data_IF_887026597988
#
_entry.id   IF_887026597988
#
_cell.length_a   1.000
_cell.length_b   1.000
_cell.length_c   1.000
_cell.angle_alpha   90.00
_cell.angle_beta   90.00
_cell.angle_gamma   90.00
#
_symmetry.space_group_name_H-M   'P 1'
#
loop_
_entity.id
_entity.type
_entity.pdbx_description
1 polymer ?
#
# COMPACT_ATOMS: atom_id res chain seq x y z
N UNK A 1 -17.18 4.98 -4.33
CA UNK A 1 -17.79 4.27 -2.75
C UNK A 1 -16.44 4.49 -1.77
N UNK A 2 -16.94 4.81 -0.82
CA UNK A 2 -15.88 4.72 0.31
C UNK A 2 -16.36 3.99 1.75
N UNK A 3 -15.38 2.92 1.48
CA UNK A 3 -15.89 1.92 2.51
C UNK A 3 -15.11 1.94 3.92
N UNK A 4 -15.77 2.36 5.15
CA UNK A 4 -15.46 2.65 6.49
C UNK A 4 -15.02 1.32 7.44
N UNK A 5 -14.19 1.48 7.67
CA UNK A 5 -13.90 0.65 9.14
C UNK A 5 -13.24 1.12 10.14
N UNK A 6 -13.90 0.86 11.40
CA UNK A 6 -13.45 1.60 12.95
C UNK A 6 -13.66 0.67 13.77
N UNK A 7 -12.66 1.03 14.72
CA UNK A 7 -12.75 0.33 15.95
C UNK A 7 -11.95 1.29 17.12
N UNK A 8 -12.84 2.03 17.67
CA UNK A 8 -12.63 2.79 18.75
C UNK A 8 -13.28 2.88 19.92
N UNK A 9 -12.93 3.68 21.03
CA UNK A 9 -13.90 3.41 22.19
C UNK A 9 -14.71 3.58 21.96
N UNK A 10 -16.13 3.65 23.07
CA UNK A 10 -17.30 3.43 22.61
C UNK A 10 -17.96 5.00 22.44
N UNK A 11 -17.31 5.72 24.00
CA UNK A 11 -17.88 7.17 23.81
C UNK A 11 -17.64 7.73 22.41
N UNK A 12 -15.95 7.43 21.87
CA UNK A 12 -16.73 8.41 20.18
C UNK A 12 -16.47 7.73 19.10
N UNK A 13 -17.41 7.12 19.06
CA UNK A 13 -18.07 6.12 17.93
C UNK A 13 -19.22 7.43 16.73
N UNK A 14 -20.30 7.74 17.34
CA UNK A 14 -20.73 8.61 17.19
C UNK A 14 -20.28 9.98 16.76
N UNK A 15 -19.58 10.20 17.32
CA UNK A 15 -18.32 11.48 17.01
C UNK A 15 -18.15 11.28 15.91
N UNK A 16 -16.81 10.11 16.07
CA UNK A 16 -16.01 9.77 14.73
C UNK A 16 -16.73 9.77 13.49
N UNK A 17 -17.89 8.85 13.75
CA UNK A 17 -18.39 8.60 12.43
C UNK A 17 -18.90 9.97 11.59
N UNK A 18 -19.87 10.81 12.76
CA UNK A 18 -19.88 12.41 12.17
C UNK A 18 -19.13 13.09 11.53
N UNK A 19 -17.53 13.18 11.77
CA UNK A 19 -16.82 14.03 11.49
C UNK A 19 -16.24 13.55 10.44
N UNK A 20 -15.92 11.73 10.45
CA UNK A 20 -15.69 11.59 9.06
C UNK A 20 -17.20 11.43 7.45
N UNK A 21 -18.15 11.43 8.63
CA UNK A 21 -18.88 11.66 7.04
C UNK A 21 -18.83 13.32 6.76
N UNK A 22 -18.43 14.20 7.25
CA UNK A 22 -18.60 15.39 7.02
C UNK A 22 -17.21 16.07 6.41
N UNK A 23 -15.79 15.23 6.87
CA UNK A 23 -14.78 15.34 6.20
C UNK A 23 -14.40 14.61 4.58
N UNK A 24 -15.36 13.56 4.49
CA UNK A 24 -15.30 12.91 3.14
C UNK A 24 -16.44 13.36 2.34
N UNK A 25 -16.88 14.16 2.85
CA UNK A 25 -18.40 14.54 2.60
C UNK A 25 -18.14 16.18 1.83
N UNK A 26 -16.49 16.80 1.93
CA UNK A 26 -15.52 18.06 1.82
C UNK A 26 -15.04 17.92 0.81
N UNK A 27 -14.17 16.57 0.81
CA UNK A 27 -13.09 16.30 0.33
C UNK A 27 -13.36 15.05 -1.32
N UNK A 28 -14.54 14.38 -1.11
CA UNK A 28 -15.20 13.51 -1.87
C UNK A 28 -16.33 13.85 -2.11
N UNK A 29 -17.16 14.90 -2.98
CA UNK A 29 -18.28 15.29 -3.16
C UNK A 29 -18.71 14.55 -3.77
N UNK A 30 -20.25 13.97 -3.20
CA UNK A 30 -21.19 12.99 -4.13
C UNK A 30 -21.00 11.69 -4.16
N UNK A 31 -19.54 11.08 -3.40
CA UNK A 31 -19.01 10.04 -3.00
C UNK A 31 -20.14 9.22 -2.18
N UNK A 32 -20.76 8.16 -2.53
CA UNK A 32 -21.22 7.15 -1.58
C UNK A 32 -20.32 6.65 -0.47
N UNK A 33 -20.50 6.73 0.77
CA UNK A 33 -19.98 5.98 1.93
C UNK A 33 -20.61 5.01 2.68
N UNK A 34 -19.87 4.02 3.20
CA UNK A 34 -20.79 2.73 3.56
C UNK A 34 -19.72 2.06 4.71
N UNK A 35 -20.77 2.41 6.22
CA UNK A 35 -19.60 1.93 7.21
C UNK A 35 -20.05 0.33 7.13
N UNK A 36 -18.58 -0.26 6.81
CA UNK A 36 -18.26 -1.45 6.91
C UNK A 36 -18.39 -2.58 8.58
N UNK A 37 -17.81 -1.94 9.23
CA UNK A 37 -17.23 -2.03 10.49
C UNK A 37 -17.09 -0.71 11.31
N UNK A 38 -18.04 -0.99 13.10
CA UNK A 38 -18.30 0.42 13.56
C UNK A 38 -18.10 -0.64 14.69
N UNK A 39 -17.08 -0.39 15.26
CA UNK A 39 -16.52 -1.37 16.86
C UNK A 39 -15.89 -0.70 17.91
N UNK A 40 -16.69 -1.18 19.13
CA UNK A 40 -16.13 -0.47 20.41
C UNK A 40 -14.33 -1.67 20.85
N UNK A 41 -13.63 -0.57 20.65
CA UNK A 41 -11.96 -1.24 20.65
C UNK A 41 -11.70 -1.79 21.97
N UNK A 42 -12.95 -1.37 23.18
CA UNK A 42 -12.31 -1.83 24.57
C UNK A 42 -11.70 -1.64 24.86
N UNK A 43 -10.75 -0.29 24.68
CA UNK A 43 -9.61 0.11 25.14
C UNK A 43 -9.00 1.73 24.79
N UNK A 44 -9.62 2.14 25.84
CA UNK A 44 -9.49 3.67 25.87
C UNK A 44 -7.96 4.38 25.02
N UNK A 45 -7.01 3.87 24.35
CA UNK A 45 -6.39 4.33 24.03
C UNK A 45 -6.11 3.63 22.90
N UNK A 46 -6.61 2.63 22.51
CA UNK A 46 -6.87 1.74 20.83
C UNK A 46 -8.15 3.13 20.11
N UNK A 47 -7.87 3.33 19.15
CA UNK A 47 -8.31 3.91 17.57
C UNK A 47 -7.61 3.43 16.66
N UNK A 48 -8.44 2.88 15.66
CA UNK A 48 -8.07 2.36 14.41
C UNK A 48 -9.02 3.04 13.62
N UNK A 49 -8.82 3.70 12.60
CA UNK A 49 -9.40 4.03 11.22
C UNK A 49 -9.05 3.32 9.75
N UNK A 50 -9.86 2.84 8.80
CA UNK A 50 -9.75 2.51 7.99
C UNK A 50 -10.46 2.97 7.18
N UNK A 51 -10.10 3.34 5.90
CA UNK A 51 -10.84 4.45 4.62
C UNK A 51 -10.26 3.25 3.55
N UNK A 52 -11.14 3.17 2.63
CA UNK A 52 -11.02 2.10 1.03
C UNK A 52 -11.80 3.04 0.24
N UNK A 53 -11.58 3.85 -0.90
CA UNK A 53 -11.99 3.73 -2.03
C UNK A 53 -12.08 2.84 -3.04
N UNK A 54 -13.58 2.72 -3.67
CA UNK A 54 -13.62 2.23 -4.83
C UNK A 54 -13.95 2.98 -6.21
N UNK A 55 -13.02 2.96 -6.82
CA UNK A 55 -13.00 3.09 -8.44
C UNK A 55 -14.07 2.26 -9.12
N UNK A 56 -14.92 3.40 -10.49
CA UNK A 56 -15.51 2.72 -11.53
C UNK A 56 -14.43 1.68 -12.11
N UNK A 57 -13.14 2.00 -12.74
CA UNK A 57 -12.61 0.42 -12.90
C UNK A 57 -12.08 -0.53 -12.39
N UNK A 58 -12.49 -0.94 -11.05
CA UNK A 58 -12.07 -1.87 -10.05
C UNK A 58 -11.12 -1.80 -8.88
N UNK A 59 -10.44 -0.30 -9.36
CA UNK A 59 -8.94 -0.36 -8.56
C UNK A 59 -9.67 0.33 -6.84
N UNK A 60 -8.84 -0.08 -6.22
CA UNK A 60 -8.66 0.35 -4.56
C UNK A 60 -8.10 0.94 -3.85
N UNK A 61 -8.01 1.86 -3.29
CA UNK A 61 -6.79 2.83 -2.67
C UNK A 61 -7.57 2.66 -1.45
N UNK A 62 -6.68 2.26 -0.20
CA UNK A 62 -6.75 2.24 1.05
C UNK A 62 -5.88 3.07 1.70
N UNK A 63 -6.20 3.63 3.01
CA UNK A 63 -5.57 4.78 3.78
C UNK A 63 -6.17 3.94 5.60
N UNK A 64 -5.24 3.90 6.07
CA UNK A 64 -5.52 3.94 7.63
C UNK A 64 -4.28 4.62 8.62
N UNK A 65 -5.13 4.67 10.25
CA UNK A 65 -4.76 5.13 11.03
C UNK A 65 -5.06 4.30 12.21
N UNK A 66 -3.65 3.71 12.56
CA UNK A 66 -3.89 3.28 14.04
C UNK A 66 -2.77 4.58 14.73
N UNK A 67 -4.03 4.98 15.53
CA UNK A 67 -3.39 6.22 16.61
C UNK A 67 -2.66 5.80 17.48
N UNK A 68 -1.42 6.58 17.09
CA UNK A 68 0.28 6.44 17.70
C UNK A 68 0.24 7.67 18.61
N UNK A 69 -0.43 8.63 18.92
CA UNK A 69 0.00 9.73 19.31
C UNK A 69 -0.63 10.13 20.81
N UNK A 70 -0.29 10.50 21.70
CA UNK A 70 -1.01 10.53 22.81
C UNK A 70 -2.55 11.26 23.21
N UNK A 71 -3.50 9.97 23.38
CA UNK A 71 -4.69 10.56 23.56
C UNK A 71 -4.88 11.77 24.89
N UNK A 72 -4.15 11.76 26.00
CA UNK A 72 -4.13 12.05 27.38
C UNK A 72 -4.48 13.82 27.08
N UNK A 73 -5.51 14.55 27.75
CA UNK A 73 -5.79 15.74 28.04
C UNK A 73 -6.83 16.27 26.57
N UNK A 74 -6.47 15.41 25.36
CA UNK A 74 -7.54 15.60 24.18
C UNK A 74 -9.37 15.45 24.35
N UNK A 75 -10.50 16.22 24.06
CA UNK A 75 -11.67 15.63 23.98
C UNK A 75 -11.85 14.78 23.01
N UNK A 76 -13.06 13.84 23.02
CA UNK A 76 -13.46 13.28 22.03
C UNK A 76 -13.78 13.94 20.65
N UNK A 77 -14.26 14.74 20.51
CA UNK A 77 -14.21 16.02 19.18
C UNK A 77 -12.97 16.30 18.84
N UNK A 78 -11.87 16.71 19.54
CA UNK A 78 -10.41 16.60 19.16
C UNK A 78 -10.01 15.59 18.48
N UNK A 79 -10.00 14.48 18.91
CA UNK A 79 -9.75 13.04 18.63
C UNK A 79 -10.24 12.78 17.12
N UNK A 80 -11.79 13.03 17.11
CA UNK A 80 -12.49 12.67 15.81
C UNK A 80 -12.19 13.37 14.72
N UNK A 81 -11.65 14.70 14.93
CA UNK A 81 -11.29 15.80 14.05
C UNK A 81 -9.72 15.23 13.36
N UNK A 82 -8.58 14.98 14.67
CA UNK A 82 -7.57 15.02 13.72
C UNK A 82 -7.79 13.30 13.20
N UNK A 83 -8.44 12.49 13.40
CA UNK A 83 -8.08 11.29 13.36
C UNK A 83 -8.77 11.23 11.59
N UNK A 84 -10.01 12.35 11.33
CA UNK A 84 -10.91 12.02 10.41
C UNK A 84 -10.01 12.84 9.46
N UNK A 85 -9.58 14.15 9.42
CA UNK A 85 -8.88 15.29 8.83
C UNK A 85 -7.62 14.35 8.24
N UNK A 86 -6.90 13.53 9.08
CA UNK A 86 -5.39 12.59 8.56
C UNK A 86 -5.88 11.78 7.82
N UNK A 87 -6.94 10.94 8.11
CA UNK A 87 -7.02 9.33 6.88
C UNK A 87 -7.81 10.11 6.00
N UNK A 88 -8.81 10.81 5.67
CA UNK A 88 -9.48 11.81 4.33
C UNK A 88 -8.12 12.66 3.18
N UNK A 89 -7.02 13.22 4.33
CA UNK A 89 -6.08 13.93 3.16
C UNK A 89 -5.58 13.33 2.72
N UNK A 90 -4.94 12.00 3.80
CA UNK A 90 -3.99 10.67 2.86
C UNK A 90 -4.55 9.67 1.90
N UNK A 91 -5.85 9.74 2.42
CA UNK A 91 -6.68 9.05 1.31
C UNK A 91 -6.57 9.55 -0.16
N UNK A 92 -6.83 11.36 0.18
CA UNK A 92 -7.03 11.90 -1.28
C UNK A 92 -5.84 12.02 -2.02
N UNK A 93 -4.65 12.52 -0.66
CA UNK A 93 -3.56 12.40 -1.66
C UNK A 93 -2.85 11.08 -2.22
N UNK A 94 -3.67 10.06 -2.10
CA UNK A 94 -3.15 8.91 -2.93
C UNK A 94 -3.67 8.44 -4.15
N UNK A 95 -5.58 9.32 -3.98
CA UNK A 95 -6.29 9.10 -5.05
C UNK A 95 -5.25 10.33 -6.06
N UNK A 96 -4.91 11.08 -6.10
CA UNK A 96 -4.74 12.49 -6.36
C UNK A 96 -3.31 11.95 -7.37
N UNK A 97 -2.76 10.98 -6.56
CA UNK A 97 -1.58 10.94 -7.20
C UNK A 97 -1.28 9.98 -8.37
N UNK A 98 -2.77 9.49 -8.90
CA UNK A 98 -3.06 8.95 -10.24
C UNK A 98 -2.37 7.46 -10.31
N UNK A 99 -1.84 7.00 -9.30
CA UNK A 99 -0.94 5.49 -9.39
C UNK A 99 -2.48 4.68 -9.56
N UNK A 100 -1.49 3.63 -10.25
CA UNK A 100 -2.69 2.44 -10.54
C UNK A 100 -3.16 1.76 -9.08
N UNK A 101 -2.39 1.64 -8.03
CA UNK A 101 -2.33 0.61 -6.83
C UNK A 101 -2.22 2.22 -5.71
N UNK A 102 -2.25 1.63 -4.55
CA UNK A 102 -1.92 1.96 -3.02
C UNK A 102 -0.71 2.05 -3.18
N UNK A 103 0.63 2.99 -1.86
CA UNK A 103 1.60 2.51 -1.62
C UNK A 103 1.60 1.11 -1.29
N UNK A 104 0.78 0.48 -0.62
CA UNK A 104 1.27 -0.28 0.57
C UNK A 104 1.07 -1.94 -0.59
N UNK A 105 0.24 -2.01 -1.29
CA UNK A 105 -0.12 -3.07 -2.38
C UNK A 105 0.79 -2.65 -3.36
N UNK A 106 1.59 -1.59 -3.78
CA UNK A 106 2.62 -1.36 -4.45
C UNK A 106 3.98 -2.27 -3.94
N UNK A 107 4.22 -1.98 -2.62
CA UNK A 107 5.35 -3.07 -2.00
C UNK A 107 5.07 -3.92 -2.54
N UNK A 108 4.06 -4.55 -2.50
CA UNK A 108 4.02 -6.21 -2.99
C UNK A 108 3.52 -6.44 -4.06
N UNK A 109 3.51 -6.05 -5.45
CA UNK A 109 2.90 -5.82 -6.52
C UNK A 109 4.27 -5.88 -7.28
N UNK A 110 5.61 -5.51 -6.60
CA UNK A 110 6.56 -5.30 -7.18
C UNK A 110 7.77 -6.59 -7.21
N UNK A 111 6.98 -7.53 -5.38
CA UNK A 111 7.75 -9.17 -5.85
C UNK A 111 7.06 -9.92 -6.93
N UNK A 112 5.52 -9.75 -7.23
CA UNK A 112 4.43 -10.25 -8.68
C UNK A 112 5.42 -9.72 -9.46
N UNK A 113 6.17 -8.81 -10.12
CA UNK A 113 6.60 -8.37 -10.86
C UNK A 113 7.72 -9.06 -11.09
N UNK A 114 8.51 -9.12 -10.03
CA UNK A 114 9.80 -10.14 -10.58
C UNK A 114 10.31 -10.64 -10.57
N UNK A 115 9.34 -11.65 -10.41
CA UNK A 115 8.87 -13.10 -10.47
C UNK A 115 7.93 -13.45 -11.86
N UNK A 116 7.15 -12.54 -12.32
CA UNK A 116 6.58 -12.65 -13.30
C UNK A 116 7.69 -13.19 -14.92
N UNK A 117 6.86 -13.88 -15.71
CA UNK A 117 7.77 -14.06 -17.12
C UNK A 117 7.10 -12.83 -17.81
N UNK A 118 7.91 -12.49 -18.61
CA UNK A 118 7.82 -10.96 -19.39
C UNK A 118 7.80 -9.87 -18.64
N UNK A 119 7.13 -8.92 -19.47
CA UNK A 119 7.11 -7.75 -19.10
C UNK A 119 5.83 -7.11 -18.30
N UNK A 120 6.48 -6.48 -17.09
CA UNK A 120 4.77 -5.70 -16.53
C UNK A 120 5.16 -4.18 -16.24
N UNK A 121 4.61 -3.37 -16.29
CA UNK A 121 4.01 -2.13 -16.20
C UNK A 121 3.00 -1.88 -15.07
N UNK A 122 3.73 -1.37 -13.74
CA UNK A 122 2.54 -0.34 -12.59
C UNK A 122 3.10 0.37 -12.47
N UNK A 123 2.71 1.35 -12.79
CA UNK A 123 3.37 2.98 -12.16
C UNK A 123 2.48 3.43 -11.35
N UNK A 124 3.42 4.33 -10.16
CA UNK A 124 3.19 4.40 -8.91
C UNK A 124 2.39 5.85 -9.07
N UNK A 125 2.39 6.91 -10.09
CA UNK A 125 1.92 8.10 -10.33
C UNK A 125 1.83 8.22 -11.98
N UNK A 126 0.48 9.32 -11.68
CA UNK A 126 0.50 9.73 -12.97
C UNK A 126 1.96 10.28 -13.68
N UNK A 127 2.74 11.28 -13.23
CA UNK A 127 3.87 11.29 -13.74
C UNK A 127 4.72 10.15 -14.27
N UNK A 128 4.86 9.09 -13.60
CA UNK A 128 5.68 8.03 -14.08
C UNK A 128 4.32 7.44 -15.32
N UNK A 129 3.63 7.29 -15.30
CA UNK A 129 2.36 6.90 -16.27
C UNK A 129 2.65 7.28 -17.66
N UNK A 130 3.63 8.43 -18.05
CA UNK A 130 3.55 9.13 -18.81
C UNK A 130 5.14 9.06 -19.61
N UNK A 131 5.83 8.82 -18.45
CA UNK A 131 7.41 8.37 -18.98
C UNK A 131 7.63 7.42 -20.49
N UNK A 132 8.25 7.72 -20.78
CA UNK A 132 9.12 7.08 -22.37
C UNK A 132 10.37 6.82 -22.51
N UNK A 133 11.14 6.75 -21.11
CA UNK A 133 12.57 6.23 -20.82
C UNK A 133 12.73 5.19 -20.97
N UNK A 134 13.73 4.56 -21.81
CA UNK A 134 14.18 3.25 -21.79
C UNK A 134 15.23 3.03 -21.15
N UNK A 135 15.62 3.65 -20.37
CA UNK A 135 16.92 3.59 -19.28
C UNK A 135 16.49 2.16 -18.57
N UNK A 136 17.67 0.83 -18.60
CA UNK A 136 18.39 0.05 -17.69
C UNK A 136 18.48 1.06 -16.09
N UNK A 137 17.63 0.82 -15.20
CA UNK A 137 18.11 1.06 -13.82
C UNK A 137 19.34 0.58 -13.72
N UNK A 138 20.14 1.22 -13.15
CA UNK A 138 21.33 0.61 -11.95
C UNK A 138 20.61 0.40 -10.61
N UNK A 139 21.12 -0.88 -10.11
CA UNK A 139 20.18 -1.36 -8.96
C UNK A 139 21.43 -1.63 -8.15
N UNK A 140 22.55 -1.12 -7.93
CA UNK A 140 23.33 -0.93 -6.38
C UNK A 140 23.21 -0.28 -5.31
N UNK A 141 21.81 0.07 -5.40
CA UNK A 141 21.20 1.18 -4.45
C UNK A 141 19.51 1.10 -4.79
N UNK A 142 18.93 1.50 -3.29
CA UNK A 142 17.27 1.87 -3.68
C UNK A 142 17.13 2.59 -4.73
N UNK A 143 16.09 2.09 -5.63
CA UNK A 143 15.81 3.00 -6.95
C UNK A 143 14.13 3.03 -6.76
N UNK A 144 13.51 3.91 -8.23
CA UNK A 144 12.38 4.04 -8.33
C UNK A 144 11.32 4.85 -7.87
N UNK A 145 9.87 4.80 -8.18
CA UNK A 145 9.13 5.66 -7.51
C UNK A 145 8.34 5.10 -6.43
N UNK A 146 7.52 5.67 -5.93
CA UNK A 146 6.79 4.47 -4.69
C UNK A 146 7.39 5.11 -3.39
N UNK A 147 7.15 4.58 -1.97
CA UNK A 147 7.54 4.87 -0.89
C UNK A 147 8.96 4.22 -0.91
N UNK A 148 9.62 4.40 0.50
CA UNK A 148 10.90 3.83 0.92
C UNK A 148 11.16 2.53 0.85
N UNK A 149 10.05 1.56 1.35
CA UNK A 149 9.82 0.20 1.19
C UNK A 149 9.83 -0.19 -0.33
N UNK A 150 8.54 0.56 -1.37
CA UNK A 150 9.04 0.11 -2.71
C UNK A 150 10.54 -0.01 -3.60
N UNK A 151 10.88 1.12 -2.96
CA UNK A 151 12.38 1.05 -3.88
C UNK A 151 13.10 0.40 -3.30
N UNK A 152 13.12 0.24 -1.82
CA UNK A 152 14.49 -0.91 -1.04
C UNK A 152 13.80 -2.44 -1.88
N UNK A 153 12.83 -2.72 -2.26
CA UNK A 153 12.40 -4.11 -2.38
C UNK A 153 12.48 -4.23 -4.15
N UNK A 154 12.44 -3.30 -4.74
CA UNK A 154 13.12 -3.46 -6.14
C UNK A 154 14.55 -3.29 -6.15
N UNK A 155 15.61 -2.87 -5.48
CA UNK A 155 16.72 -3.45 -5.17
C UNK A 155 17.02 -4.77 -4.66
N UNK A 156 16.35 -4.91 -3.58
CA UNK A 156 16.29 -6.75 -3.29
C UNK A 156 16.28 -7.57 -4.01
N UNK A 157 15.27 -7.06 -4.92
CA UNK A 157 14.64 -8.13 -6.05
C UNK A 157 15.93 -7.97 -6.92
N UNK A 158 16.46 -7.24 -7.12
CA UNK A 158 17.79 -6.98 -8.18
C UNK A 158 19.25 -7.52 -7.39
N UNK A 159 19.16 -7.76 -6.47
CA UNK A 159 20.63 -8.54 -5.63
C UNK A 159 19.93 -9.80 -5.75
N UNK A 160 18.86 -10.43 -5.10
CA UNK A 160 17.77 -12.00 -5.18
C UNK A 160 18.16 -12.72 -6.91
N UNK A 161 17.79 -11.46 -7.80
CA UNK A 161 17.29 -12.20 -9.43
C UNK A 161 18.07 -11.56 -10.40
N UNK A 162 19.80 -12.58 -10.58
CA UNK A 162 20.00 -12.01 -11.62
C UNK A 162 19.87 -11.55 -12.84
N UNK A 163 18.86 -11.94 -13.48
CA UNK A 163 18.51 -11.78 -14.56
C UNK A 163 17.21 -10.64 -15.06
N UNK A 164 16.54 -9.88 -13.72
CA UNK A 164 15.65 -9.43 -13.82
C UNK A 164 16.19 -7.89 -14.33
N UNK A 165 15.36 -7.06 -14.82
CA UNK A 165 15.61 -6.20 -15.41
C UNK A 165 14.35 -4.78 -14.64
N UNK A 166 14.68 -3.60 -14.36
CA UNK A 166 13.98 -2.72 -14.26
C UNK A 166 14.46 -1.75 -15.24
N UNK A 167 13.20 -0.87 -15.54
CA UNK A 167 13.16 0.12 -16.50
C UNK A 167 12.64 1.04 -16.49
N UNK A 168 13.03 2.65 -16.91
CA UNK A 168 12.36 3.86 -16.64
C UNK A 168 11.97 4.38 -15.25
N UNK A 169 12.75 4.45 -14.12
CA UNK A 169 12.63 4.29 -12.88
C UNK A 169 11.46 3.09 -11.94
N UNK A 170 11.99 1.94 -12.43
CA UNK A 170 11.43 0.87 -11.90
C UNK A 170 10.04 0.67 -12.43
N UNK A 171 9.03 1.25 -13.09
CA UNK A 171 8.18 1.31 -13.77
C UNK A 171 8.05 0.55 -14.60
N UNK A 172 8.94 -0.13 -15.21
CA UNK A 172 8.91 -0.62 -16.21
C UNK A 172 9.64 -2.22 -15.86
N UNK A 173 8.99 -3.65 -15.50
CA UNK A 173 10.15 -5.11 -15.17
C UNK A 173 9.82 -5.53 -16.10
N UNK A 174 11.17 -6.28 -16.63
CA UNK A 174 10.98 -7.58 -17.61
C UNK A 174 11.22 -8.43 -16.14
N UNK A 175 10.85 -9.57 -15.69
CA UNK A 175 10.35 -10.56 -14.93
C UNK A 175 11.45 -10.95 -15.00
N UNK A 176 11.61 -12.33 -14.12
CA UNK A 176 12.39 -13.42 -14.60
C UNK A 176 11.68 -15.07 -14.65
N UNK A 177 10.42 -14.56 -14.76
CA UNK A 177 9.51 -15.82 -15.04
C UNK A 177 9.63 -17.03 -14.09
N UNK A 178 9.59 -16.96 -13.17
CA UNK A 178 9.62 -18.09 -11.59
C UNK A 178 8.85 -18.88 -12.20
N UNK A 179 9.21 -19.96 -12.08
CA UNK A 179 9.31 -21.45 -11.97
C UNK A 179 8.71 -22.25 -10.90
N UNK A 180 8.06 -22.88 -9.94
CA UNK A 180 7.90 -23.62 -9.07
C UNK A 180 8.18 -24.84 -9.70
N UNK A 181 9.99 -25.19 -9.27
CA UNK A 181 10.07 -26.93 -9.34
C UNK A 181 9.13 -28.01 -8.97
N UNK A 182 8.42 -28.93 -9.68
CA UNK A 182 8.10 -29.87 -8.84
C UNK A 182 8.57 -30.94 -7.66
N UNK A 183 9.46 -30.42 -7.21
CA UNK A 183 10.63 -30.78 -6.30
C UNK A 183 9.77 -31.39 -4.96
N UNK A 184 9.90 -32.19 -4.32
CA UNK A 184 9.65 -32.74 -3.16
C UNK A 184 10.63 -31.81 -1.39
N UNK A 185 9.37 -31.97 -1.01
CA UNK A 185 10.16 -31.22 0.60
C UNK A 185 12.04 -31.81 0.40
N UNK A 186 11.88 -33.07 0.41
CA UNK A 186 13.05 -34.41 0.47
C UNK A 186 14.00 -34.09 -0.81
N UNK A 187 13.30 -33.77 -1.71
CA UNK A 187 14.67 -33.33 -2.71
C UNK A 187 15.39 -32.08 -2.28
N UNK A 188 14.70 -30.63 -1.61
CA UNK A 188 14.81 -30.16 -1.72
C UNK A 188 16.06 -29.79 -0.45
N UNK A 189 15.41 -30.61 0.39
CA UNK A 189 16.96 -31.09 1.46
C UNK A 189 17.78 -31.67 1.14
N UNK A 190 18.55 -32.52 0.16
CA UNK A 190 19.12 -32.99 -0.49
C UNK A 190 20.24 -31.88 -1.12
N UNK A 191 19.88 -31.30 -1.97
CA UNK A 191 20.30 -30.29 -2.73
C UNK A 191 20.85 -29.00 -1.90
N UNK A 192 20.11 -28.94 -0.45
CA UNK A 192 20.60 -27.17 -0.09
C UNK A 192 21.81 -28.18 1.45
N UNK A 193 21.63 -29.83 1.47
CA UNK A 193 23.01 -30.30 2.18
C UNK A 193 24.13 -30.28 1.04
N UNK A 194 24.05 -30.26 -0.02
CA UNK A 194 25.34 -30.12 -1.22
C UNK A 194 25.73 -29.14 -0.95
N UNK A 195 25.06 -27.41 -0.98
CA UNK A 195 25.77 -26.66 -0.89
C UNK A 195 26.94 -26.22 -0.06
N UNK A 196 27.90 -26.30 -0.47
CA UNK A 196 28.97 -25.66 0.81
C UNK A 196 29.60 -24.70 0.30
N UNK A 197 29.76 -23.67 1.29
CA UNK A 197 30.49 -22.37 0.56
C UNK A 197 32.07 -22.37 0.83
N UNK A 198 32.62 -22.54 -0.13
CA UNK A 198 34.09 -22.19 -0.49
C UNK A 198 34.82 -20.47 -0.48
#
# INVERSE_FOLDING_TARGET
>A
MIEISVMVPRPMLETLKHTLLFEIGVVFPEVKVKFVCLEDSKHNARMYTLLVAHTSTGLRFGRDWLYDKTAKGKSWEDLSTEISQRVVDELDNEVQKGGLVDEHLQDQLIVFQALSEGKTIIPGCLDTANSKRGRVERTDEPFGDGSTHTSTVRWVTSQLLPHLKWIDRGRICEGVGWKTSTMTVEDIRDELGSVHIV
#
